data_IF_314637653387
#
_entry.id   IF_314637653387
#
_cell.length_a   1.000
_cell.length_b   1.000
_cell.length_c   1.000
_cell.angle_alpha   90.00
_cell.angle_beta   90.00
_cell.angle_gamma   90.00
#
_symmetry.space_group_name_H-M   'P 1'
#
loop_
_entity.id
_entity.type
_entity.pdbx_description
1 polymer ?
#
# COMPACT_ATOMS: atom_id res chain seq x y z
N UNK A 1 -33.31 28.35 -17.79
CA UNK A 1 -33.21 27.19 -17.38
C UNK A 1 -32.61 26.01 -17.96
N UNK A 2 -31.63 25.65 -18.16
CA UNK A 2 -31.42 24.30 -18.47
C UNK A 2 -30.01 23.98 -19.08
N UNK A 3 -29.17 23.66 -17.83
CA UNK A 3 -27.72 23.30 -17.93
C UNK A 3 -27.32 22.43 -16.99
N UNK A 4 -27.93 21.33 -17.02
CA UNK A 4 -27.73 20.10 -16.90
C UNK A 4 -27.48 19.37 -18.06
N UNK A 5 -26.40 18.38 -18.04
CA UNK A 5 -26.15 17.99 -19.33
C UNK A 5 -25.88 16.13 -18.62
N UNK A 6 -26.80 15.42 -19.31
CA UNK A 6 -26.66 14.15 -18.51
C UNK A 6 -26.12 13.21 -19.33
N UNK A 7 -25.57 12.07 -19.22
CA UNK A 7 -24.10 11.20 -19.92
C UNK A 7 -25.29 9.94 -19.66
N UNK A 8 -25.69 8.94 -20.50
CA UNK A 8 -26.32 7.71 -20.67
C UNK A 8 -25.32 6.25 -20.59
N UNK A 9 -25.66 5.13 -19.58
CA UNK A 9 -25.45 4.25 -20.16
C UNK A 9 -25.56 3.64 -21.52
N UNK A 10 -25.20 2.39 -22.29
CA UNK A 10 -25.84 1.62 -23.41
C UNK A 10 -26.94 1.30 -23.33
N UNK A 11 -27.89 1.30 -22.61
CA UNK A 11 -29.02 1.05 -22.39
C UNK A 11 -29.74 2.30 -21.91
N UNK A 12 -29.66 3.19 -22.01
CA UNK A 12 -30.07 4.82 -22.36
C UNK A 12 -30.42 5.49 -20.86
N UNK A 13 -29.86 4.56 -19.80
CA UNK A 13 -30.57 5.32 -18.45
C UNK A 13 -28.96 6.33 -18.08
N UNK A 14 -29.60 7.43 -17.42
CA UNK A 14 -28.57 8.93 -16.98
C UNK A 14 -27.60 7.91 -16.25
N UNK A 15 -26.28 7.79 -16.25
CA UNK A 15 -24.91 7.71 -15.11
C UNK A 15 -24.36 8.79 -14.74
N UNK A 16 -24.42 9.61 -15.37
CA UNK A 16 -23.85 10.83 -14.89
C UNK A 16 -24.27 12.13 -15.70
N UNK A 17 -24.37 13.17 -14.03
CA UNK A 17 -24.58 14.57 -14.95
C UNK A 17 -23.42 15.81 -15.13
N UNK A 18 -23.62 16.45 -16.15
CA UNK A 18 -22.73 17.82 -15.90
C UNK A 18 -23.75 19.12 -15.42
N UNK A 19 -23.17 19.51 -14.22
CA UNK A 19 -23.41 20.88 -14.18
C UNK A 19 -22.71 22.11 -13.88
N UNK A 20 -23.15 23.19 -14.24
CA UNK A 20 -22.62 24.70 -13.72
C UNK A 20 -21.83 24.58 -12.38
N UNK A 21 -20.62 25.05 -11.60
CA UNK A 21 -19.94 24.84 -10.26
C UNK A 21 -21.03 25.71 -9.37
N UNK A 22 -21.49 26.43 -9.56
CA UNK A 22 -22.64 27.30 -8.60
C UNK A 22 -23.82 26.44 -8.63
N UNK A 23 -24.09 25.27 -9.17
CA UNK A 23 -25.36 24.97 -8.58
C UNK A 23 -24.86 23.51 -7.94
N UNK A 24 -23.52 23.31 -8.47
CA UNK A 24 -23.45 22.18 -7.54
C UNK A 24 -22.83 22.51 -6.13
N UNK A 25 -22.66 23.70 -5.86
CA UNK A 25 -21.66 23.93 -4.49
C UNK A 25 -23.17 24.42 -3.78
N UNK A 26 -24.68 25.17 -4.55
CA UNK A 26 -25.32 24.82 -4.18
C UNK A 26 -26.22 24.00 -3.29
N UNK A 27 -25.87 22.58 -3.81
CA UNK A 27 -26.68 20.98 -3.77
C UNK A 27 -25.54 20.53 -2.51
N UNK A 28 -24.38 20.87 -2.79
CA UNK A 28 -23.32 20.13 -1.85
C UNK A 28 -23.19 21.21 -0.75
N UNK A 29 -23.76 22.51 -0.17
CA UNK A 29 -23.85 22.89 0.62
C UNK A 29 -24.54 22.58 1.40
N UNK A 30 -26.36 22.42 1.14
CA UNK A 30 -27.34 22.30 1.26
C UNK A 30 -27.51 20.44 2.00
N UNK A 31 -27.19 19.92 1.40
CA UNK A 31 -26.65 18.37 1.65
C UNK A 31 -25.52 18.30 2.03
N UNK A 32 -24.73 18.18 3.18
CA UNK A 32 -23.29 17.81 3.10
C UNK A 32 -23.23 16.20 3.49
N UNK A 33 -24.09 15.53 3.43
CA UNK A 33 -24.30 13.59 2.70
C UNK A 33 -24.24 13.75 1.44
N UNK A 34 -22.98 13.85 0.78
CA UNK A 34 -22.62 13.55 -0.51
C UNK A 34 -21.12 13.12 0.08
N UNK A 35 -20.75 12.28 0.73
CA UNK A 35 -19.64 11.40 0.69
C UNK A 35 -18.95 11.23 -0.56
N UNK A 36 -18.71 11.85 -1.20
CA UNK A 36 -17.74 11.17 -2.16
C UNK A 36 -16.95 10.12 -1.26
N UNK A 37 -16.92 8.80 -2.31
CA UNK A 37 -16.92 7.89 -1.70
C UNK A 37 -15.70 7.48 -0.83
N UNK A 38 -15.02 7.81 0.70
CA UNK A 38 -14.00 8.15 1.23
C UNK A 38 -13.60 7.17 0.73
N UNK A 39 -11.91 7.72 0.02
CA UNK A 39 -11.07 6.26 -0.75
C UNK A 39 -11.18 5.36 0.16
N UNK A 40 -11.49 4.08 -0.37
CA UNK A 40 -11.93 3.15 0.81
C UNK A 40 -10.63 2.37 1.49
N UNK A 41 -10.52 2.81 2.76
CA UNK A 41 -9.51 2.75 3.39
C UNK A 41 -8.46 1.10 2.77
N UNK A 42 -6.82 1.39 2.48
CA UNK A 42 -6.63 0.65 1.77
C UNK A 42 -6.36 -1.02 2.98
N UNK A 43 -6.15 -0.31 4.23
CA UNK A 43 -5.91 -1.16 5.42
C UNK A 43 -7.32 -1.69 5.78
N UNK A 44 -7.62 -2.86 5.85
CA UNK A 44 -8.25 -3.33 6.68
C UNK A 44 -8.68 -3.00 8.06
N UNK A 45 -10.25 -3.62 8.63
CA UNK A 45 -10.31 -2.91 9.62
C UNK A 45 -9.80 -3.48 11.38
N UNK A 46 -9.30 -4.88 10.70
CA UNK A 46 -8.11 -5.44 12.34
C UNK A 46 -6.89 -4.94 11.98
N UNK A 47 -6.56 -4.49 10.74
CA UNK A 47 -5.03 -3.45 10.37
C UNK A 47 -4.33 -4.83 9.72
N UNK A 48 -4.82 -5.92 9.39
CA UNK A 48 -3.95 -7.23 9.30
C UNK A 48 -3.22 -7.12 7.55
N UNK A 49 -4.42 -6.59 6.94
CA UNK A 49 -3.88 -6.95 5.58
C UNK A 49 -4.21 -5.24 4.80
N UNK A 50 -3.14 -4.95 3.79
CA UNK A 50 -3.52 -3.85 3.08
C UNK A 50 -3.32 -3.69 1.39
N UNK A 51 -4.66 -3.52 0.70
CA UNK A 51 -4.74 -3.63 -0.76
C UNK A 51 -4.18 -3.14 -1.20
N UNK A 52 -3.58 -3.86 -2.54
CA UNK A 52 -2.48 -3.04 -3.66
C UNK A 52 -3.15 -2.48 -4.66
N UNK A 53 -3.68 -1.41 -4.31
CA UNK A 53 -3.81 -1.34 -5.68
C UNK A 53 -3.64 -1.08 -6.82
N UNK A 54 -2.58 -1.24 -7.22
CA UNK A 54 -1.58 -1.85 -8.64
C UNK A 54 -1.50 -3.41 -8.84
N UNK A 55 -1.98 -3.83 -8.00
CA UNK A 55 -2.07 -5.54 -8.39
C UNK A 55 -2.75 -6.00 -8.84
N UNK A 56 -4.42 -5.12 -8.90
CA UNK A 56 -5.87 -5.86 -9.47
C UNK A 56 -6.23 -6.02 -7.63
N UNK A 57 -8.11 -6.12 -7.65
CA UNK A 57 -8.71 -6.34 -6.39
C UNK A 57 -8.65 -7.44 -5.70
N UNK A 58 -7.77 -8.68 -5.81
CA UNK A 58 -7.28 -9.31 -4.70
C UNK A 58 -6.31 -9.29 -3.83
N UNK A 59 -5.42 -8.39 -4.35
CA UNK A 59 -4.09 -8.49 -4.03
C UNK A 59 -4.03 -7.74 -3.04
N UNK A 60 -3.09 -7.96 -1.74
CA UNK A 60 -3.04 -7.66 -0.34
C UNK A 60 -2.04 -7.69 -0.16
N UNK A 61 -1.38 -7.02 0.88
CA UNK A 61 -0.01 -7.17 1.80
C UNK A 61 -0.52 -7.64 3.12
N UNK A 62 -0.22 -9.31 3.54
CA UNK A 62 -0.30 -9.80 4.56
C UNK A 62 0.77 -8.63 5.87
N UNK A 63 0.39 -7.63 6.35
CA UNK A 63 1.49 -6.58 7.17
C UNK A 63 1.85 -7.79 8.27
N UNK A 64 1.36 -8.88 9.03
CA UNK A 64 1.15 -9.98 9.76
C UNK A 64 2.80 -10.70 9.27
N UNK A 65 2.68 -11.35 8.08
CA UNK A 65 4.18 -11.81 7.27
C UNK A 65 4.81 -10.75 7.28
N UNK A 66 4.73 -9.90 7.07
CA UNK A 66 5.98 -8.47 7.15
C UNK A 66 7.07 -8.30 8.14
N UNK A 67 5.84 -7.99 9.29
CA UNK A 67 6.28 -7.49 10.47
C UNK A 67 7.11 -9.18 11.13
N UNK A 68 6.51 -10.11 10.89
CA UNK A 68 7.39 -10.98 11.51
C UNK A 68 8.43 -11.55 10.65
N UNK A 69 8.58 -11.17 9.49
CA UNK A 69 9.54 -11.50 8.74
C UNK A 69 10.97 -10.23 9.41
N UNK A 70 10.45 -9.26 9.40
CA UNK A 70 11.22 -7.62 9.95
C UNK A 70 11.62 -8.02 11.12
N UNK A 71 10.98 -8.97 12.39
CA UNK A 71 11.32 -9.07 13.30
C UNK A 71 12.14 -10.08 13.45
N UNK A 72 12.52 -11.11 12.68
CA UNK A 72 13.22 -12.31 12.31
C UNK A 72 14.60 -11.62 11.83
N UNK A 73 14.24 -10.72 11.16
CA UNK A 73 15.83 -10.53 10.26
C UNK A 73 16.15 -9.29 11.17
N UNK A 74 15.39 -8.91 12.14
CA UNK A 74 15.91 -7.52 12.81
C UNK A 74 16.19 -6.48 11.87
N UNK A 75 15.27 -6.48 11.07
CA UNK A 75 15.17 -4.78 10.09
C UNK A 75 14.48 -4.07 11.25
N UNK A 76 15.02 -2.55 11.08
CA UNK A 76 15.02 -1.78 12.05
C UNK A 76 14.38 -0.49 10.99
N UNK A 77 14.59 -0.41 9.72
CA UNK A 77 14.52 0.81 8.53
C UNK A 77 14.32 -0.12 7.24
N UNK A 78 13.62 0.57 6.40
CA UNK A 78 13.40 0.23 5.12
C UNK A 78 12.67 0.74 4.31
N UNK A 79 14.29 1.21 2.79
CA UNK A 79 13.71 2.07 2.19
C UNK A 79 12.68 2.16 1.60
N UNK A 80 11.48 2.99 1.01
CA UNK A 80 10.63 3.04 0.13
C UNK A 80 10.60 2.19 -0.87
N UNK A 81 11.68 3.17 -1.86
CA UNK A 81 12.17 2.39 -3.00
C UNK A 81 11.60 2.28 -4.29
N UNK A 82 10.78 3.91 -4.21
CA UNK A 82 9.87 4.28 -5.70
C UNK A 82 10.72 4.21 -6.83
N UNK A 83 11.06 3.40 -7.54
CA UNK A 83 12.06 3.74 -8.53
C UNK A 83 10.61 2.81 -10.24
N UNK A 84 10.66 3.23 -10.77
CA UNK A 84 10.25 2.62 -11.98
C UNK A 84 11.40 2.36 -12.87
N UNK A 85 11.48 0.90 -12.61
CA UNK A 85 11.92 -0.61 -12.76
C UNK A 85 11.28 -1.46 -12.67
N UNK A 86 11.72 -2.22 -14.03
CA UNK A 86 11.73 -3.74 -13.71
C UNK A 86 12.00 -4.61 -12.72
N UNK A 87 11.35 -5.75 -12.29
CA UNK A 87 11.93 -6.61 -10.63
C UNK A 87 13.51 -6.83 -10.75
N UNK A 88 14.13 -7.26 -11.90
CA UNK A 88 14.95 -7.85 -12.17
C UNK A 88 15.87 -7.00 -12.18
N UNK A 89 15.50 -5.19 -12.21
CA UNK A 89 16.92 -4.47 -12.47
C UNK A 89 17.03 -4.13 -11.23
N UNK A 90 16.44 -4.46 -9.74
CA UNK A 90 17.24 -4.18 -8.55
C UNK A 90 18.13 -5.24 -8.05
N UNK A 91 18.77 -4.84 -7.59
CA UNK A 91 20.04 -5.13 -7.32
C UNK A 91 20.04 -5.67 -5.82
N UNK A 92 20.63 -7.14 -5.24
CA UNK A 92 20.68 -7.88 -3.82
C UNK A 92 20.18 -6.64 -2.93
N UNK A 93 21.06 -5.70 -2.63
CA UNK A 93 21.06 -4.74 -1.53
C UNK A 93 19.75 -3.49 -1.52
N UNK A 94 19.32 -3.77 -3.01
CA UNK A 94 17.92 -2.36 -2.81
C UNK A 94 16.81 -3.90 -3.06
N UNK A 95 17.00 -4.71 -3.58
CA UNK A 95 15.77 -5.91 -3.25
C UNK A 95 15.67 -6.31 -1.91
N UNK A 96 16.90 -6.29 -1.35
CA UNK A 96 16.69 -6.74 0.27
C UNK A 96 16.51 -5.40 1.29
N UNK A 97 16.83 -4.77 0.69
CA UNK A 97 16.45 -2.81 2.01
C UNK A 97 15.36 -2.52 1.35
N UNK A 98 14.17 -2.45 0.08
CA UNK A 98 13.62 -1.89 -0.59
C UNK A 98 12.28 -2.27 -0.16
N UNK A 99 11.10 -1.89 0.17
CA UNK A 99 9.78 -1.83 0.23
C UNK A 99 9.33 -2.59 -1.02
N UNK A 100 9.50 -1.87 -1.86
CA UNK A 100 8.38 -1.95 -3.02
C UNK A 100 9.13 -3.27 -4.13
N UNK A 101 10.73 -3.89 -3.87
CA UNK A 101 10.98 -4.82 -4.21
C UNK A 101 10.28 -6.21 -3.37
N UNK A 102 10.54 -5.84 -2.15
CA UNK A 102 9.95 -6.94 -0.87
C UNK A 102 8.63 -7.08 -1.48
N UNK A 103 7.78 -5.93 -2.17
CA UNK A 103 6.16 -6.45 -2.23
C UNK A 103 6.00 -6.85 -3.20
N UNK A 104 6.79 -6.51 -4.24
CA UNK A 104 6.94 -7.49 -5.52
C UNK A 104 6.83 -8.88 -5.41
N UNK A 105 8.02 -9.16 -4.93
CA UNK A 105 9.22 -10.30 -4.70
C UNK A 105 7.66 -11.54 -3.82
N UNK A 106 7.23 -10.77 -2.50
CA UNK A 106 6.56 -11.84 -1.84
C UNK A 106 5.63 -11.68 -1.34
N UNK A 107 4.72 -10.70 -2.11
CA UNK A 107 3.46 -10.88 -1.67
C UNK A 107 2.27 -11.13 -3.27
N UNK A 108 3.55 -10.75 -4.04
CA UNK A 108 2.65 -11.25 -5.80
C UNK A 108 2.84 -12.00 -6.32
N UNK A 109 2.69 -13.56 -6.66
CA UNK A 109 2.54 -14.60 -7.10
C UNK A 109 4.15 -14.55 -8.62
N UNK A 110 4.73 -15.20 -8.44
CA UNK A 110 5.65 -15.05 -10.19
C UNK A 110 5.19 -14.60 -11.22
N UNK A 111 4.31 -15.47 -11.69
CA UNK A 111 3.41 -14.87 -12.53
C UNK A 111 2.58 -13.85 -12.83
N UNK A 112 2.59 -13.12 -11.72
CA UNK A 112 1.66 -12.24 -11.90
C UNK A 112 2.45 -11.17 -12.74
N UNK A 113 0.77 -10.58 -13.72
CA UNK A 113 1.06 -9.45 -14.44
C UNK A 113 1.49 -8.18 -13.92
N UNK A 114 1.61 -7.85 -12.51
CA UNK A 114 1.89 -6.90 -12.02
C UNK A 114 3.05 -6.64 -11.28
N UNK A 115 3.85 -7.95 -11.55
CA UNK A 115 5.09 -7.96 -11.23
C UNK A 115 6.28 -7.07 -11.02
N UNK A 116 6.18 -6.65 -12.68
CA UNK A 116 6.52 -5.23 -12.72
C UNK A 116 6.34 -3.63 -12.39
N UNK A 117 5.25 -3.64 -11.84
CA UNK A 117 4.43 -2.91 -11.23
C UNK A 117 4.63 -2.02 -9.95
N UNK A 118 4.47 -0.81 -9.56
CA UNK A 118 5.28 -0.29 -8.51
C UNK A 118 4.27 -0.37 -7.50
N UNK A 119 4.39 -1.38 -6.16
CA UNK A 119 3.29 -1.76 -5.36
C UNK A 119 3.28 -0.76 -4.38
N UNK A 120 4.56 -0.27 -3.83
CA UNK A 120 4.56 0.35 -3.16
C UNK A 120 4.48 2.44 -3.25
N UNK A 121 3.42 2.34 -3.57
CA UNK A 121 2.44 4.05 -3.67
C UNK A 121 2.80 4.71 -2.32
N UNK A 122 2.36 5.84 -2.28
CA UNK A 122 1.90 6.39 -1.45
C UNK A 122 0.86 6.45 -0.51
N UNK A 123 0.03 5.80 -0.79
CA UNK A 123 -1.44 4.85 -0.39
C UNK A 123 -1.34 4.11 -0.05
N UNK A 124 -0.38 3.06 -0.16
CA UNK A 124 0.18 1.90 0.74
C UNK A 124 1.40 1.86 1.76
N UNK A 125 1.73 3.13 1.57
CA UNK A 125 2.89 3.79 2.67
C UNK A 125 2.21 3.95 3.76
N UNK A 126 1.25 4.91 3.43
CA UNK A 126 0.49 5.25 4.62
C UNK A 126 -0.57 4.41 5.19
N UNK A 127 -0.75 3.51 5.00
CA UNK A 127 -1.75 2.89 5.24
C UNK A 127 -0.97 1.58 6.08
N UNK A 128 0.62 1.27 5.53
CA UNK A 128 1.38 0.75 6.28
C UNK A 128 1.44 1.88 7.79
N UNK A 129 1.97 3.04 7.40
CA UNK A 129 1.84 3.66 8.84
C UNK A 129 0.84 3.79 9.79
N UNK A 130 -0.79 3.89 9.23
CA UNK A 130 -1.50 4.19 10.17
C UNK A 130 -1.76 2.49 10.57
N UNK A 131 -1.01 1.66 10.72
CA UNK A 131 -0.52 0.54 11.37
C UNK A 131 -0.38 0.98 13.17
N UNK A 132 0.49 2.07 12.72
CA UNK A 132 1.34 2.39 14.10
C UNK A 132 2.68 1.55 14.59
N UNK A 133 2.83 0.31 13.35
CA UNK A 133 4.25 -0.32 13.36
C UNK A 133 5.28 0.72 12.93
N UNK A 134 4.70 1.43 11.51
CA UNK A 134 5.81 1.91 10.74
C UNK A 134 5.81 3.43 10.91
N UNK A 135 6.65 4.06 11.31
CA UNK A 135 6.79 5.59 10.65
C UNK A 135 8.08 6.58 9.52
N UNK A 136 7.55 7.44 8.84
CA UNK A 136 8.11 8.34 8.43
C UNK A 136 9.73 8.78 8.72
N UNK A 137 10.35 8.44 7.95
CA UNK A 137 12.21 9.01 8.10
C UNK A 137 12.56 8.89 6.87
N UNK A 138 13.79 9.56 7.23
CA UNK A 138 15.31 9.20 5.76
C UNK A 138 16.05 8.56 6.63
N UNK A 139 16.55 7.28 5.90
CA UNK A 139 17.47 6.65 6.50
C UNK A 139 18.83 6.14 5.28
N UNK A 140 20.04 6.65 5.14
CA UNK A 140 21.10 5.82 4.87
C UNK A 140 21.46 4.46 4.31
N UNK A 141 21.38 3.34 3.60
CA UNK A 141 21.37 2.67 3.16
C UNK A 141 22.72 2.22 2.26
N UNK A 142 23.87 1.04 2.43
CA UNK A 142 24.67 0.51 1.60
C UNK A 142 24.08 0.95 -0.08
N UNK A 143 23.14 0.36 -0.74
CA UNK A 143 22.66 0.46 -2.00
C UNK A 143 22.44 1.63 -2.54
N UNK A 144 22.01 3.16 -1.62
CA UNK A 144 21.79 4.39 -2.10
C UNK A 144 23.13 5.28 -1.91
N UNK A 145 23.42 5.70 -2.75
CA UNK A 145 24.62 7.12 -2.61
C UNK A 145 24.02 8.04 -1.63
N UNK A 146 22.55 8.63 -1.22
CA UNK A 146 22.29 9.67 -0.13
C UNK A 146 21.24 8.90 0.57
N UNK A 147 21.05 9.55 2.02
CA UNK A 147 19.44 9.06 2.26
C UNK A 147 18.41 9.26 1.69
N UNK A 148 17.10 8.05 1.79
CA UNK A 148 16.31 8.24 0.82
C UNK A 148 15.16 7.94 1.96
N UNK A 149 13.74 8.22 1.44
CA UNK A 149 12.73 8.09 2.40
C UNK A 149 12.57 6.31 2.51
N UNK A 150 12.15 6.22 3.56
CA UNK A 150 11.92 5.52 4.82
C UNK A 150 11.33 5.08 5.31
N UNK A 151 10.53 3.62 6.06
CA UNK A 151 9.62 3.58 7.25
C UNK A 151 10.75 2.80 8.34
N UNK A 152 10.78 3.62 9.35
CA UNK A 152 11.45 3.33 10.30
C UNK A 152 10.05 2.37 11.50
N UNK A 153 10.70 1.72 11.73
CA UNK A 153 10.06 -0.25 12.00
C UNK A 153 10.42 0.80 14.41
N UNK A 154 8.68 0.55 14.51
CA UNK A 154 8.62 0.57 15.66
C UNK A 154 8.31 -0.80 16.34
N UNK A 155 9.81 -1.19 16.91
CA UNK A 155 9.76 -2.52 17.55
C UNK A 155 8.63 -2.93 19.25
N UNK A 156 8.48 -2.04 19.11
CA UNK A 156 7.30 -2.51 20.69
C UNK A 156 5.71 -2.38 19.60
N UNK A 157 5.67 -1.69 19.12
CA UNK A 157 3.82 -1.67 18.06
C UNK A 157 3.77 -2.93 17.32
N UNK A 158 5.29 -3.37 16.62
CA UNK A 158 5.33 -4.66 15.68
C UNK A 158 5.24 -5.62 16.54
N UNK A 159 5.53 -6.20 17.83
CA UNK A 159 6.11 -7.06 19.05
C UNK A 159 4.51 -7.29 19.36
N UNK A 160 3.51 -6.13 19.47
CA UNK A 160 2.20 -6.04 19.96
C UNK A 160 1.11 -6.65 19.38
N UNK A 161 1.72 -6.22 17.87
CA UNK A 161 0.79 -6.15 16.76
C UNK A 161 0.74 -8.24 16.32
N UNK A 162 1.93 -8.71 16.78
CA UNK A 162 2.49 -10.37 16.45
C UNK A 162 1.52 -10.81 17.53
N UNK A 163 1.73 -10.28 18.80
CA UNK A 163 0.74 -10.87 19.72
C UNK A 163 -0.92 -10.67 19.41
N UNK A 164 -1.01 -9.66 19.27
CA UNK A 164 -2.44 -9.36 18.92
C UNK A 164 -3.15 -10.25 17.53
N UNK A 165 -2.19 -10.59 16.98
CA UNK A 165 -3.12 -11.53 15.56
C UNK A 165 -2.48 -12.87 15.34
N UNK A 166 -1.68 -13.28 17.06
CA UNK A 166 -0.95 -14.70 16.47
C UNK A 166 0.10 -14.52 16.37
N UNK A 167 1.34 -15.35 16.76
CA UNK A 167 2.29 -15.73 16.38
C UNK A 167 1.72 -16.79 14.56
N UNK A 168 2.70 -16.29 13.53
CA UNK A 168 2.42 -17.29 12.60
C UNK A 168 2.99 -18.72 12.62
N UNK A 169 2.28 -19.41 12.35
CA UNK A 169 3.05 -20.88 11.90
C UNK A 169 3.87 -20.90 10.72
N UNK A 170 4.97 -21.69 10.94
CA UNK A 170 6.07 -22.10 10.18
C UNK A 170 5.79 -21.83 8.99
N UNK A 171 4.75 -22.38 8.49
CA UNK A 171 4.22 -22.70 6.79
C UNK A 171 3.87 -21.15 5.97
N UNK A 172 3.39 -20.35 7.40
CA UNK A 172 2.67 -19.16 6.81
C UNK A 172 4.06 -17.89 6.70
N UNK A 173 4.96 -18.45 7.40
CA UNK A 173 6.38 -17.39 7.51
C UNK A 173 6.95 -17.49 5.93
N UNK A 174 7.28 -15.91 5.72
CA UNK A 174 7.79 -15.98 4.17
C UNK A 174 9.60 -16.69 4.86
N UNK A 175 10.06 -16.82 3.94
CA UNK A 175 11.27 -17.49 3.97
C UNK A 175 12.31 -16.38 3.81
N UNK A 176 13.23 -16.59 4.70
CA UNK A 176 14.45 -15.30 4.58
C UNK A 176 15.35 -15.92 4.01
N UNK A 177 15.67 -17.32 3.52
CA UNK A 177 16.45 -17.80 2.31
C UNK A 177 15.79 -17.26 0.81
N UNK A 178 14.63 -16.73 1.04
CA UNK A 178 13.95 -16.23 -0.28
C UNK A 178 14.47 -14.63 -0.79
N UNK A 179 15.27 -14.05 0.49
CA UNK A 179 15.48 -13.03 0.10
C UNK A 179 17.10 -12.65 0.54
N UNK A 180 18.11 -13.50 0.92
CA UNK A 180 19.36 -13.47 0.72
C UNK A 180 19.60 -13.81 -0.54
#
# INVERSE_FOLDING_TARGET
MKNVQFIHSADGQPIFAVVPMAIYQTLVSNNPSGDLPKTASLLSADGRYVRLPNAGPNFHLDVLRLVDLFARRGTTCIAIAQRAQTLEKFDEEQARNGLDPLIRRLFLPENSPYRNTMQASNEVVDALVRTGIFEHTMAKFPAWYRPVKSLKINEKALHEFIRKHGPLDCKERIDTGEIM
#
